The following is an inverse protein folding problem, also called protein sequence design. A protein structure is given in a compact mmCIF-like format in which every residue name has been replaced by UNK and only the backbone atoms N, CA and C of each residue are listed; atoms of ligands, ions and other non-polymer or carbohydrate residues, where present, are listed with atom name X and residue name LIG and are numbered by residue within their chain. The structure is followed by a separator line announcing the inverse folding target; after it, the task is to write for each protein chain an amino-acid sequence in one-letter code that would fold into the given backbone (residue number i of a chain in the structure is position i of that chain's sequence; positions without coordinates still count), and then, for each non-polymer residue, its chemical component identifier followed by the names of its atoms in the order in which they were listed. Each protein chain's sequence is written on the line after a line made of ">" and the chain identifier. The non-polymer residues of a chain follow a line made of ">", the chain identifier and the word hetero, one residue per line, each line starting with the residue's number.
data_IF_710833098636
#
_entry.id   IF_710833098636
#
_cell.length_a   1.000
_cell.length_b   1.000
_cell.length_c   1.000
_cell.angle_alpha   90.00
_cell.angle_beta   90.00
_cell.angle_gamma   90.00
#
_symmetry.space_group_name_H-M   'P 1'
#
loop_
_entity.id
_entity.type
_entity.pdbx_description
1 polymer ?
#
# COMPACT_ATOMS: atom_id res chain seq x y z
N UNK A 1 19.50 32.54 7.54
CA UNK A 1 19.45 31.21 6.98
C UNK A 1 18.50 30.24 7.95
N UNK A 2 17.32 29.64 7.19
CA UNK A 2 16.59 28.76 8.12
C UNK A 2 17.41 27.79 8.34
N UNK A 3 17.28 26.69 9.36
CA UNK A 3 17.73 25.60 9.77
C UNK A 3 17.46 24.67 8.74
N UNK A 4 18.84 24.11 8.27
CA UNK A 4 18.05 22.59 7.52
C UNK A 4 17.70 21.82 8.33
N UNK A 5 17.02 21.31 7.72
CA UNK A 5 15.64 20.34 8.65
C UNK A 5 16.55 18.74 8.28
N UNK A 6 16.48 17.86 9.42
CA UNK A 6 17.05 17.08 9.74
C UNK A 6 15.99 15.91 9.87
N UNK A 7 16.19 15.05 9.03
CA UNK A 7 14.82 13.36 8.57
C UNK A 7 15.76 12.51 8.90
N UNK A 8 15.20 11.49 9.74
CA UNK A 8 15.64 10.07 9.69
C UNK A 8 14.18 9.80 9.34
N UNK A 9 15.19 8.78 7.96
CA UNK A 9 14.44 8.42 6.93
C UNK A 9 14.30 6.51 7.46
N UNK A 10 13.38 6.23 7.48
CA UNK A 10 13.03 4.26 7.81
C UNK A 10 12.48 3.78 6.43
N UNK A 11 13.54 3.28 6.36
CA UNK A 11 13.18 2.51 4.80
C UNK A 11 14.31 1.36 4.49
N UNK A 12 14.09 0.01 4.09
CA UNK A 12 14.28 -1.09 3.65
C UNK A 12 15.59 -0.76 2.89
N UNK A 13 17.16 -0.67 3.79
CA UNK A 13 18.26 -0.72 2.88
C UNK A 13 18.86 -2.22 2.07
N UNK A 14 18.09 -2.92 2.04
CA UNK A 14 18.10 -4.01 0.73
C UNK A 14 17.44 -3.78 -0.12
N UNK A 15 16.67 -2.34 0.08
CA UNK A 15 15.37 -1.80 -1.74
C UNK A 15 15.88 -0.89 -2.21
N UNK A 16 17.59 -0.55 -1.77
CA UNK A 16 18.21 0.49 -2.41
C UNK A 16 17.74 0.98 -3.81
N UNK A 17 18.02 0.03 -4.90
CA UNK A 17 17.68 0.45 -6.68
C UNK A 17 16.65 1.38 -6.43
N UNK A 18 15.48 1.34 -5.95
CA UNK A 18 14.15 1.87 -5.91
C UNK A 18 14.00 3.51 -5.49
N UNK A 19 14.91 3.72 -4.64
CA UNK A 19 14.28 4.75 -3.82
C UNK A 19 16.09 5.79 -3.75
N UNK A 20 17.28 5.13 -4.72
CA UNK A 20 18.57 6.00 -4.27
C UNK A 20 18.29 7.34 -4.71
N UNK A 21 17.99 7.55 -5.85
CA UNK A 21 17.54 8.99 -6.07
C UNK A 21 16.91 9.93 -5.75
N UNK A 22 15.73 9.27 -4.55
CA UNK A 22 14.51 9.77 -3.73
C UNK A 22 15.81 10.48 -2.99
N UNK A 23 16.46 9.44 -2.57
CA UNK A 23 17.22 9.80 -0.96
C UNK A 23 18.25 10.99 -1.32
N UNK A 24 19.28 10.45 -2.02
CA UNK A 24 19.94 11.44 -2.68
C UNK A 24 19.70 12.95 -3.14
N UNK A 25 18.08 13.07 -3.28
CA UNK A 25 18.03 14.21 -3.74
C UNK A 25 17.24 15.04 -2.45
N UNK A 26 17.10 14.40 -1.84
CA UNK A 26 15.98 14.85 0.05
C UNK A 26 17.82 15.32 0.57
N UNK A 27 18.95 14.02 0.50
CA UNK A 27 20.18 14.80 1.08
C UNK A 27 20.71 16.05 0.88
N UNK A 28 20.36 16.39 -0.58
CA UNK A 28 20.70 18.00 -1.37
C UNK A 28 20.06 19.00 -0.75
N UNK A 29 19.34 18.18 0.17
CA UNK A 29 17.82 19.95 0.59
C UNK A 29 17.99 19.90 2.27
N UNK A 30 18.36 18.45 2.40
CA UNK A 30 17.81 18.03 3.91
C UNK A 30 19.11 17.52 4.71
N UNK A 31 19.62 18.03 6.15
CA UNK A 31 20.37 16.41 6.58
C UNK A 31 19.41 14.83 6.90
N UNK A 32 20.13 14.10 6.24
CA UNK A 32 19.39 12.83 6.33
C UNK A 32 20.08 11.61 7.06
N UNK A 33 19.19 10.66 7.93
CA UNK A 33 20.49 9.65 8.48
C UNK A 33 19.27 8.44 7.88
N UNK A 34 19.66 7.65 7.35
CA UNK A 34 18.62 6.40 6.59
C UNK A 34 18.80 4.89 7.28
N UNK A 35 17.59 4.37 7.58
CA UNK A 35 17.35 3.49 8.97
C UNK A 35 16.82 2.09 8.36
N UNK A 36 16.98 1.44 8.60
CA UNK A 36 16.54 -0.24 8.14
C UNK A 36 17.38 -1.16 7.79
N UNK A 37 16.20 -2.77 7.52
CA UNK A 37 17.07 -3.66 7.24
C UNK A 37 17.89 -3.95 6.10
N UNK A 38 19.20 -4.66 6.46
CA UNK A 38 20.46 -4.26 5.03
C UNK A 38 21.58 -3.60 6.06
N UNK A 39 22.31 -3.44 5.09
CA UNK A 39 23.63 -3.18 5.53
C UNK A 39 23.56 -1.58 5.63
N UNK A 40 24.12 -1.11 6.92
CA UNK A 40 23.86 -0.03 7.18
C UNK A 40 25.02 0.96 6.44
N UNK A 41 25.66 0.28 6.02
CA UNK A 41 27.18 0.91 5.97
C UNK A 41 27.43 1.22 4.36
N UNK A 42 26.88 1.71 3.36
CA UNK A 42 27.07 2.18 2.22
C UNK A 42 27.31 3.42 1.91
N UNK A 43 27.99 3.02 0.76
CA UNK A 43 28.62 4.65 0.30
C UNK A 43 27.79 5.28 -0.50
N UNK A 44 27.08 5.92 0.26
CA UNK A 44 25.89 6.86 0.13
C UNK A 44 26.75 8.64 0.69
N UNK A 45 25.97 9.40 -0.32
CA UNK A 45 26.58 11.10 0.43
C UNK A 45 25.84 11.10 1.67
N UNK A 46 24.99 10.71 2.52
CA UNK A 46 24.32 10.24 3.84
C UNK A 46 25.01 9.16 4.66
N UNK A 47 24.82 9.57 5.94
CA UNK A 47 24.24 8.23 6.94
C UNK A 47 23.64 7.65 6.77
N UNK A 48 24.09 5.92 6.76
CA UNK A 48 22.82 5.21 7.38
C UNK A 48 23.14 4.09 8.38
N UNK A 49 21.79 3.19 8.33
CA UNK A 49 21.99 2.50 9.74
C UNK A 49 21.24 1.26 9.52
N UNK A 50 21.95 -0.03 10.09
CA UNK A 50 21.04 -1.28 9.67
C UNK A 50 20.51 -1.34 11.01
N UNK A 51 19.49 -1.80 10.90
CA UNK A 51 18.53 -2.18 11.89
C UNK A 51 17.30 -3.53 11.54
N UNK A 52 16.43 -4.07 12.56
CA UNK A 52 15.74 -5.69 12.13
C UNK A 52 14.53 -4.70 11.79
N UNK A 53 13.78 -5.76 10.86
CA UNK A 53 12.59 -5.50 10.35
C UNK A 53 11.48 -4.72 11.00
N UNK A 54 11.54 -5.08 12.22
CA UNK A 54 10.11 -4.44 13.47
C UNK A 54 10.79 -3.53 14.58
N UNK A 55 12.94 -3.20 14.54
CA UNK A 55 13.64 -2.54 15.45
C UNK A 55 12.14 -1.47 15.78
N UNK A 56 12.39 -1.21 17.26
CA UNK A 56 11.83 0.36 18.09
C UNK A 56 12.85 1.45 17.36
N UNK A 57 11.63 2.14 16.95
CA UNK A 57 12.09 3.68 16.85
C UNK A 57 12.68 4.25 18.25
N UNK A 58 12.38 4.46 18.59
CA UNK A 58 12.98 5.13 20.20
C UNK A 58 14.92 3.84 19.86
N UNK A 59 15.03 2.88 19.69
CA UNK A 59 16.15 2.36 19.74
C UNK A 59 17.06 2.20 18.57
N UNK A 60 16.55 2.79 17.20
CA UNK A 60 17.03 3.59 16.23
C UNK A 60 17.17 4.91 16.24
N UNK A 61 16.68 5.83 17.09
CA UNK A 61 16.86 7.22 17.83
C UNK A 61 17.99 7.12 18.89
N UNK A 62 18.14 6.19 19.65
CA UNK A 62 19.01 6.35 20.35
C UNK A 62 20.86 6.00 19.44
N UNK A 63 20.48 5.52 18.69
CA UNK A 63 21.36 4.68 18.12
C UNK A 63 22.40 5.70 16.92
N UNK A 64 21.40 7.04 16.83
CA UNK A 64 22.14 7.90 15.62
C UNK A 64 23.12 8.95 16.26
N UNK A 65 23.70 9.49 15.32
CA UNK A 65 24.85 10.29 15.37
C UNK A 65 24.43 11.36 16.35
N UNK A 66 25.68 11.41 17.75
CA UNK A 66 25.81 12.04 18.85
C UNK A 66 25.32 13.79 18.10
N UNK A 67 25.43 14.31 17.56
CA UNK A 67 24.92 15.26 16.52
C UNK A 67 24.02 15.22 16.05
N UNK A 68 23.13 14.56 15.54
CA UNK A 68 21.91 14.28 14.63
C UNK A 68 20.69 14.25 15.35
N UNK A 69 19.61 15.05 15.57
CA UNK A 69 18.66 14.88 16.43
C UNK A 69 17.52 15.62 14.99
N UNK A 70 16.95 14.18 15.20
CA UNK A 70 15.62 14.49 14.06
C UNK A 70 14.48 14.92 14.18
N UNK A 71 14.58 16.71 13.12
CA UNK A 71 13.09 16.91 13.35
C UNK A 71 11.88 16.65 12.92
N UNK A 72 11.98 15.37 11.99
CA UNK A 72 11.15 14.44 11.54
C UNK A 72 11.73 12.99 11.06
N UNK A 73 10.69 12.15 11.56
CA UNK A 73 11.00 10.78 10.72
C UNK A 73 9.71 10.39 9.34
N UNK A 74 10.69 9.87 8.34
CA UNK A 74 9.93 10.19 7.34
C UNK A 74 10.33 7.87 7.63
N UNK A 75 8.49 7.58 6.84
CA UNK A 75 8.68 5.95 6.74
C UNK A 75 8.43 6.14 5.17
N UNK A 76 9.55 5.09 4.49
CA UNK A 76 8.80 5.03 3.36
C UNK A 76 8.58 3.63 3.04
N UNK A 77 7.41 3.79 2.45
CA UNK A 77 6.81 1.60 2.06
C UNK A 77 7.90 1.07 1.40
N UNK A 78 8.77 0.28 1.99
CA UNK A 78 10.12 -0.36 1.17
C UNK A 78 10.24 -1.90 2.00
N UNK A 79 10.13 -2.51 1.05
CA UNK A 79 10.15 -4.31 1.78
C UNK A 79 9.37 -4.72 2.82
N UNK A 80 9.57 -5.34 3.59
CA UNK A 80 9.16 -5.74 5.47
C UNK A 80 9.78 -4.64 5.79
N UNK A 81 9.74 -4.06 6.19
CA UNK A 81 9.94 -2.91 7.30
C UNK A 81 8.95 -2.27 7.90
N UNK A 82 8.81 -2.45 9.39
CA UNK A 82 7.63 -2.11 9.85
C UNK A 82 7.87 -1.95 11.61
N UNK A 83 8.98 -0.64 11.84
CA UNK A 83 9.28 -0.12 13.22
C UNK A 83 8.49 -0.06 13.89
N UNK A 84 8.64 -0.91 15.43
CA UNK A 84 7.83 -0.56 16.54
C UNK A 84 7.99 0.71 16.99
N UNK A 85 6.96 1.38 18.29
CA UNK A 85 7.41 2.62 18.95
C UNK A 85 6.79 3.64 18.17
N UNK A 86 6.30 3.78 17.20
CA UNK A 86 6.03 5.13 15.96
C UNK A 86 4.60 5.45 16.91
N UNK A 87 3.67 4.57 17.59
CA UNK A 87 2.74 5.59 18.68
C UNK A 87 3.08 6.41 19.48
N UNK A 88 4.72 6.20 20.25
CA UNK A 88 5.14 6.32 21.84
C UNK A 88 6.01 7.99 20.96
N UNK A 89 6.46 7.32 19.78
CA UNK A 89 7.62 8.63 19.23
C UNK A 89 6.99 10.13 19.38
N UNK A 90 7.97 11.28 19.67
CA UNK A 90 7.49 12.12 19.84
C UNK A 90 8.13 12.95 18.71
N UNK A 91 8.93 12.66 18.52
CA UNK A 91 9.00 13.37 16.55
C UNK A 91 7.99 13.61 15.42
N UNK A 92 7.62 14.17 14.92
CA UNK A 92 6.61 14.22 13.74
C UNK A 92 6.74 13.34 12.56
N UNK A 93 6.10 11.93 12.29
CA UNK A 93 6.46 10.92 11.94
C UNK A 93 5.44 10.74 10.44
N UNK A 94 6.40 10.68 9.10
CA UNK A 94 5.01 10.71 7.83
C UNK A 94 5.47 9.65 7.45
N UNK A 95 4.31 9.06 6.38
CA UNK A 95 4.37 7.99 5.56
C UNK A 95 4.57 8.06 3.92
N UNK A 96 5.18 7.57 3.50
CA UNK A 96 4.65 7.46 2.22
C UNK A 96 4.42 6.20 1.49
N UNK A 97 3.29 5.76 1.25
CA UNK A 97 2.12 5.18 0.78
C UNK A 97 2.85 4.67 -0.92
N UNK A 98 3.33 4.10 -1.03
CA UNK A 98 4.14 3.99 -3.03
C UNK A 98 3.11 3.72 -3.60
N UNK A 99 2.19 2.30 -3.22
CA UNK A 99 1.70 1.11 -4.26
C UNK A 99 0.20 1.22 -3.32
N UNK A 100 -0.74 2.21 -3.61
CA UNK A 100 -1.70 2.35 -2.54
C UNK A 100 -2.99 1.26 -3.65
N UNK A 101 -2.85 0.98 -4.61
CA UNK A 101 -3.74 0.40 -5.75
C UNK A 101 -3.69 -1.52 -5.36
N UNK A 102 -2.23 -1.37 -4.43
CA UNK A 102 -2.08 -3.27 -4.51
C UNK A 102 -1.99 -3.29 -2.69
N UNK A 103 -2.45 -1.95 -2.12
CA UNK A 103 -1.81 -2.07 -0.59
C UNK A 103 -2.91 -1.34 0.66
N UNK A 104 -3.74 -0.59 -0.48
CA UNK A 104 -4.75 0.38 0.16
C UNK A 104 -5.27 -0.14 1.26
N UNK A 105 -5.59 -1.55 1.74
CA UNK A 105 -6.27 -2.24 2.41
C UNK A 105 -5.45 -2.00 3.98
N UNK A 106 -4.14 -2.04 4.32
CA UNK A 106 -3.34 -2.43 4.99
C UNK A 106 -2.83 -0.71 5.40
N UNK A 107 -2.78 0.04 4.43
CA UNK A 107 -1.86 1.42 4.46
C UNK A 107 -3.11 2.50 4.96
N UNK A 108 -4.49 2.30 4.73
CA UNK A 108 -5.24 3.00 5.64
C UNK A 108 -5.21 2.49 7.28
N UNK A 109 -5.35 1.46 8.05
CA UNK A 109 -4.96 0.98 8.71
C UNK A 109 -3.18 1.79 9.57
N UNK A 110 -2.06 1.65 8.81
CA UNK A 110 -1.13 1.79 8.99
C UNK A 110 -0.92 3.62 8.99
N UNK A 111 -2.01 4.15 8.01
CA UNK A 111 -1.61 5.23 7.81
C UNK A 111 -2.03 6.27 9.43
N UNK A 112 -2.68 5.28 10.35
CA UNK A 112 -3.43 5.93 11.65
C UNK A 112 -2.03 6.28 12.51
N UNK A 113 -0.87 5.85 12.47
CA UNK A 113 0.47 6.23 13.11
C UNK A 113 1.06 6.91 12.70
N UNK A 114 0.82 7.95 11.54
CA UNK A 114 1.67 8.95 11.03
C UNK A 114 0.79 10.11 11.16
N UNK A 115 1.79 11.45 11.19
CA UNK A 115 1.13 12.88 11.61
C UNK A 115 0.73 13.18 10.00
N UNK A 116 0.98 12.62 8.45
CA UNK A 116 0.77 12.94 7.49
C UNK A 116 1.28 11.65 6.46
N UNK A 117 0.64 11.85 5.33
CA UNK A 117 0.51 10.10 4.70
C UNK A 117 1.01 11.55 3.25
N UNK A 118 1.86 10.50 2.47
CA UNK A 118 2.08 10.80 0.84
C UNK A 118 1.90 10.14 0.43
N UNK A 119 1.05 9.91 -0.90
CA UNK A 119 0.95 9.19 -2.14
C UNK A 119 1.28 9.27 -3.42
N UNK A 120 1.51 8.60 -4.47
CA UNK A 120 1.87 8.87 -5.81
C UNK A 120 0.55 9.50 -6.27
N UNK A 121 -0.44 8.55 -6.22
CA UNK A 121 -1.80 8.11 -6.80
C UNK A 121 -2.82 9.17 -6.31
N UNK A 122 -3.17 10.10 -7.12
CA UNK A 122 -4.29 11.46 -6.82
C UNK A 122 -5.46 10.58 -6.11
N UNK A 123 -6.05 9.88 -7.04
CA UNK A 123 -7.06 8.77 -6.61
C UNK A 123 -7.50 8.45 -5.18
N UNK A 124 -6.23 8.16 -4.65
CA UNK A 124 -5.93 7.55 -3.26
C UNK A 124 -5.73 8.30 -2.31
N UNK A 125 -5.93 10.15 -2.42
CA UNK A 125 -6.09 10.82 -1.05
C UNK A 125 -7.74 10.82 -0.71
N UNK A 126 -8.61 11.19 -1.09
CA UNK A 126 -9.71 11.19 -0.74
C UNK A 126 -10.38 9.63 -0.07
N UNK A 127 -9.95 8.20 -0.69
CA UNK A 127 -10.32 7.13 0.13
C UNK A 127 -9.35 7.20 1.51
N UNK A 128 -8.37 7.48 1.70
CA UNK A 128 -7.19 7.84 2.71
C UNK A 128 -7.69 8.69 3.84
N UNK A 129 -8.58 9.84 3.54
CA UNK A 129 -9.14 11.13 3.81
C UNK A 129 -10.55 10.29 4.41
N UNK A 130 -11.63 9.67 4.06
CA UNK A 130 -13.15 9.02 4.18
C UNK A 130 -12.64 8.05 4.81
N UNK A 131 -11.29 7.46 5.06
CA UNK A 131 -11.25 6.13 5.93
C UNK A 131 -11.07 6.92 7.77
N UNK A 132 -10.10 8.83 7.64
CA UNK A 132 -10.41 9.20 8.78
C UNK A 132 -8.69 10.21 8.68
N UNK A 133 -8.12 9.74 8.37
CA UNK A 133 -6.84 10.54 8.01
C UNK A 133 -6.82 11.79 7.27
N UNK A 134 -6.39 12.90 8.46
CA UNK A 134 -6.87 14.51 8.32
C UNK A 134 -5.95 14.90 7.05
N UNK A 135 -4.43 14.64 7.32
CA UNK A 135 -3.35 15.23 6.43
C UNK A 135 -3.09 13.87 5.45
N UNK A 136 -3.69 13.81 4.17
CA UNK A 136 -2.92 13.03 3.30
C UNK A 136 -2.80 14.40 1.82
N UNK A 137 -1.67 13.86 1.02
CA UNK A 137 -1.17 14.46 0.15
C UNK A 137 -0.83 14.12 -1.29
N UNK A 138 -1.37 14.34 -2.20
CA UNK A 138 -0.99 14.08 -3.18
C UNK A 138 0.76 14.12 -3.72
N UNK A 139 1.69 12.97 -3.33
CA UNK A 139 3.20 13.47 -3.64
C UNK A 139 3.58 12.47 -4.82
N UNK A 140 3.67 12.94 -5.99
CA UNK A 140 4.42 11.82 -7.21
C UNK A 140 5.61 11.86 -7.18
N UNK A 141 6.15 10.97 -7.86
CA UNK A 141 7.33 10.16 -7.80
C UNK A 141 8.41 11.37 -9.04
N UNK A 142 9.47 11.18 -9.00
CA UNK A 142 10.31 12.45 -9.21
C UNK A 142 11.33 11.10 -10.23
N UNK A 143 11.72 12.08 -11.25
CA UNK A 143 12.61 11.77 -12.21
C UNK A 143 14.12 12.18 -11.81
N UNK A 144 15.35 11.32 -12.03
CA UNK A 144 16.72 11.66 -12.18
C UNK A 144 17.10 12.29 -13.11
N UNK A 145 17.54 13.41 -12.92
CA UNK A 145 17.55 14.58 -13.74
C UNK A 145 19.38 14.12 -14.31
N UNK A 146 20.07 13.45 -14.07
CA UNK A 146 21.38 13.20 -13.94
C UNK A 146 21.21 11.49 -15.06
N UNK A 147 20.00 11.06 -15.16
CA UNK A 147 20.22 9.96 -15.59
C UNK A 147 19.15 10.02 -16.80
N UNK A 148 18.27 10.62 -16.95
CA UNK A 148 16.49 10.56 -17.35
C UNK A 148 17.31 12.17 -18.23
N UNK A 149 17.79 12.27 -18.99
CA UNK A 149 18.15 13.68 -19.68
C UNK A 149 18.19 13.37 -21.31
N UNK A 150 18.07 14.45 -22.22
CA UNK A 150 17.82 13.97 -23.65
C UNK A 150 19.66 14.67 -23.97
N UNK A 151 20.33 13.42 -24.59
CA UNK A 151 21.61 13.32 -24.58
C UNK A 151 22.08 13.62 -26.13
N UNK A 152 20.90 13.84 -26.55
CA UNK A 152 20.85 14.81 -28.46
C UNK A 152 21.70 13.92 -29.04
N UNK A 153 21.58 12.79 -29.38
CA UNK A 153 21.57 11.04 -30.08
C UNK A 153 20.72 11.58 -30.73
N UNK A 154 20.81 10.76 -31.75
CA UNK A 154 19.88 10.17 -33.13
C UNK A 154 18.66 9.42 -32.86
N UNK A 155 17.64 9.44 -33.28
CA UNK A 155 16.64 9.07 -33.20
C UNK A 155 15.78 7.69 -33.91
N UNK A 156 16.96 6.52 -33.66
CA UNK A 156 16.97 5.75 -35.04
C UNK A 156 15.55 4.92 -35.13
N UNK A 157 14.63 4.65 -33.44
CA UNK A 157 13.35 4.39 -33.81
C UNK A 157 11.94 5.48 -33.57
N UNK A 158 11.20 4.70 -34.17
CA UNK A 158 9.76 5.50 -34.29
C UNK A 158 9.28 5.57 -32.70
N UNK A 159 8.92 4.20 -32.15
CA UNK A 159 8.41 4.12 -31.16
C UNK A 159 9.48 3.11 -30.35
N UNK A 160 9.65 3.29 -28.69
CA UNK A 160 9.63 2.26 -28.29
C UNK A 160 8.54 2.17 -27.02
N UNK A 161 8.97 0.92 -26.23
CA UNK A 161 8.17 0.81 -25.21
C UNK A 161 8.84 0.17 -23.99
N UNK A 162 8.35 0.14 -22.76
CA UNK A 162 9.49 -0.52 -21.57
C UNK A 162 8.66 -1.02 -20.80
N UNK A 163 8.31 -2.61 -20.96
CA UNK A 163 7.48 -3.34 -19.69
C UNK A 163 7.41 -4.47 -20.46
N UNK A 164 6.61 -5.34 -19.34
CA UNK A 164 6.10 -7.00 -19.53
C UNK A 164 5.64 -6.80 -21.37
N UNK A 165 5.26 -7.90 -22.04
CA UNK A 165 4.78 -7.48 -23.77
C UNK A 165 4.63 -9.07 -23.78
N UNK A 166 5.00 -9.98 -23.35
CA UNK A 166 4.63 -11.13 -23.94
C UNK A 166 3.22 -11.38 -24.20
N UNK A 167 2.67 -12.24 -25.13
CA UNK A 167 0.93 -12.48 -25.80
C UNK A 167 0.65 -13.00 -24.58
N UNK A 168 0.78 -13.75 -24.02
CA UNK A 168 -0.08 -14.77 -23.00
C UNK A 168 -0.02 -13.85 -21.51
N UNK A 169 1.01 -13.29 -21.37
CA UNK A 169 0.26 -11.88 -20.23
C UNK A 169 -0.08 -10.48 -20.87
N UNK A 170 0.61 -10.17 -21.67
CA UNK A 170 -0.45 -8.84 -22.19
C UNK A 170 -0.27 -9.15 -23.69
N UNK A 171 -1.72 -9.66 -24.26
CA UNK A 171 -2.28 -9.83 -25.93
C UNK A 171 -2.75 -8.67 -26.29
N UNK A 172 -2.86 -7.36 -25.48
CA UNK A 172 -2.79 -6.14 -26.10
C UNK A 172 -1.67 -5.18 -26.21
N UNK A 173 -1.07 -5.00 -25.60
CA UNK A 173 0.20 -5.10 -25.95
C UNK A 173 1.41 -5.66 -27.32
N UNK A 174 1.14 -6.88 -27.35
CA UNK A 174 1.79 -7.66 -28.48
C UNK A 174 0.94 -7.71 -29.67
N UNK A 175 0.02 -7.24 -29.65
CA UNK A 175 -1.32 -6.74 -30.80
C UNK A 175 -0.77 -5.27 -31.37
N UNK A 176 -0.84 -4.41 -30.16
CA UNK A 176 0.27 -3.13 -30.39
C UNK A 176 1.18 -3.56 -31.01
N UNK A 177 2.37 -3.84 -30.89
CA UNK A 177 3.34 -3.72 -31.50
C UNK A 177 3.11 -4.45 -32.86
N UNK A 178 3.04 -5.30 -32.92
CA UNK A 178 2.37 -6.17 -34.41
C UNK A 178 1.88 -5.01 -35.32
N UNK A 179 0.48 -4.39 -35.13
CA UNK A 179 -0.01 -3.28 -35.72
C UNK A 179 0.90 -1.94 -36.24
N UNK A 180 2.28 -1.27 -35.31
CA UNK A 180 2.97 -0.79 -35.77
C UNK A 180 3.94 -1.45 -36.71
N UNK A 181 4.21 -2.54 -36.25
CA UNK A 181 5.28 -3.01 -37.35
C UNK A 181 4.88 -3.29 -38.91
N UNK A 182 3.72 -3.60 -38.59
CA UNK A 182 2.95 -3.95 -40.15
C UNK A 182 2.88 -2.59 -41.01
N UNK A 183 2.36 -1.39 -39.81
CA UNK A 183 2.49 -0.05 -40.89
C UNK A 183 3.95 0.65 -41.33
N UNK A 184 4.79 -0.46 -41.13
CA UNK A 184 6.34 -0.17 -41.67
C UNK A 184 7.22 0.77 -40.17
N UNK A 185 6.79 1.01 -38.87
CA UNK A 185 7.21 1.92 -38.16
C UNK A 185 8.77 0.89 -37.35
N UNK A 186 9.46 1.47 -37.04
CA UNK A 186 10.71 1.04 -36.45
C UNK A 186 10.02 1.21 -35.00
N UNK A 187 9.98 -0.45 -34.48
CA UNK A 187 9.47 -0.31 -33.13
C UNK A 187 10.45 -1.30 -32.14
N UNK A 188 10.71 -0.89 -30.92
CA UNK A 188 11.55 -1.54 -29.93
C UNK A 188 10.88 -1.76 -28.88
N UNK A 189 10.00 -3.14 -28.34
CA UNK A 189 9.56 -3.09 -27.04
C UNK A 189 10.74 -3.98 -26.62
N UNK A 190 11.09 -3.72 -25.07
CA UNK A 190 12.06 -4.02 -24.18
C UNK A 190 11.45 -3.92 -22.86
N UNK A 191 11.97 -5.08 -21.72
CA UNK A 191 12.12 -5.04 -20.44
C UNK A 191 13.34 -5.19 -20.01
N UNK A 192 14.14 -3.69 -19.72
CA UNK A 192 15.04 -3.67 -19.17
C UNK A 192 15.27 -4.11 -17.70
N UNK A 193 16.66 -3.82 -16.99
CA UNK A 193 16.83 -4.27 -16.16
C UNK A 193 17.78 -3.03 -15.28
N UNK A 194 17.73 -2.62 -15.71
CA UNK A 194 17.93 -1.03 -15.13
C UNK A 194 17.23 0.39 -15.71
N UNK A 195 17.56 1.06 -15.23
CA UNK A 195 17.21 2.28 -15.42
C UNK A 195 18.13 3.23 -16.42
N UNK A 196 19.45 2.89 -16.68
CA UNK A 196 20.45 3.52 -17.67
C UNK A 196 19.79 2.67 -18.96
N UNK A 197 19.40 1.25 -18.90
CA UNK A 197 18.98 0.83 -20.02
C UNK A 197 17.88 1.22 -20.49
N UNK A 198 16.65 1.50 -19.84
CA UNK A 198 15.50 2.35 -19.98
C UNK A 198 15.86 3.78 -20.54
N UNK A 199 16.56 4.42 -19.82
CA UNK A 199 17.30 6.41 -20.53
C UNK A 199 18.12 5.87 -21.78
N UNK A 200 18.48 5.04 -22.21
CA UNK A 200 19.20 4.77 -23.40
C UNK A 200 17.63 4.32 -24.47
N UNK A 201 17.10 3.57 -24.12
CA UNK A 201 16.04 3.20 -24.94
C UNK A 201 15.50 4.79 -25.46
N UNK A 202 15.04 5.32 -24.27
CA UNK A 202 14.45 6.47 -24.28
C UNK A 202 15.00 7.36 -25.28
N UNK A 203 16.42 7.66 -25.06
CA UNK A 203 17.02 8.62 -25.75
C UNK A 203 17.31 8.27 -27.92
N UNK A 204 16.80 7.09 -27.56
CA UNK A 204 16.71 6.23 -28.98
C UNK A 204 15.52 6.57 -30.10
N UNK A 205 14.48 7.01 -29.21
CA UNK A 205 12.71 6.99 -29.90
C UNK A 205 12.24 8.48 -30.08
N UNK A 206 11.79 8.21 -30.63
CA UNK A 206 10.64 9.50 -31.17
C UNK A 206 9.65 9.91 -30.61
N UNK A 207 9.08 8.40 -30.16
CA UNK A 207 7.41 8.55 -29.04
C UNK A 207 7.86 7.56 -28.66
N UNK A 208 7.88 7.61 -26.99
CA UNK A 208 7.55 6.22 -26.14
C UNK A 208 6.12 5.94 -25.98
N UNK A 209 6.07 4.86 -26.17
CA UNK A 209 4.61 4.17 -25.19
C UNK A 209 4.28 3.80 -24.51
N UNK A 210 3.45 4.30 -23.15
CA UNK A 210 3.15 4.02 -22.22
C UNK A 210 1.44 3.96 -21.93
N UNK A 211 1.12 2.23 -21.31
CA UNK A 211 -0.12 1.71 -21.18
C UNK A 211 -0.14 1.34 -19.53
N UNK A 212 -0.58 2.44 -18.85
CA UNK A 212 -1.38 1.95 -17.70
C UNK A 212 -2.34 2.15 -17.72
N UNK A 213 -2.40 1.69 -16.04
CA UNK A 213 -3.99 1.53 -15.90
C UNK A 213 -4.44 3.38 -15.02
N UNK A 214 -6.08 3.41 -15.21
CA UNK A 214 -6.43 5.22 -14.85
C UNK A 214 -6.15 5.54 -13.85
N UNK A 215 -5.88 4.83 -12.42
CA UNK A 215 -5.99 5.15 -11.23
C UNK A 215 -4.73 4.75 -10.74
N UNK A 216 -3.60 4.42 -11.76
CA UNK A 216 -2.01 4.43 -11.19
C UNK A 216 -0.92 5.69 -11.75
N UNK A 217 -0.45 6.28 -10.98
CA UNK A 217 0.34 7.18 -11.67
C UNK A 217 2.11 6.61 -11.81
N UNK A 218 2.37 6.91 -12.80
CA UNK A 218 3.72 6.03 -13.36
C UNK A 218 4.71 7.76 -13.84
N UNK A 219 5.72 7.38 -13.56
CA UNK A 219 6.66 8.26 -13.69
C UNK A 219 7.28 8.02 -15.29
N UNK A 220 6.80 6.84 -15.81
CA UNK A 220 7.43 6.46 -17.13
C UNK A 220 7.45 7.75 -18.36
N UNK A 221 5.46 8.21 -18.94
CA UNK A 221 5.99 9.53 -19.54
C UNK A 221 6.82 10.44 -18.86
N UNK A 222 6.96 10.97 -18.08
CA UNK A 222 7.53 11.97 -17.50
C UNK A 222 9.29 11.75 -17.90
N UNK A 223 9.49 10.31 -17.34
CA UNK A 223 11.08 9.86 -17.93
C UNK A 223 11.29 10.01 -19.68
N UNK A 224 10.62 9.64 -20.29
CA UNK A 224 10.35 9.87 -21.56
C UNK A 224 11.05 11.34 -22.30
N UNK A 225 9.86 11.97 -21.37
CA UNK A 225 9.67 13.28 -21.89
C UNK A 225 11.24 14.36 -21.54
N UNK A 226 11.44 13.70 -19.89
CA UNK A 226 13.08 14.24 -20.10
C UNK A 226 13.82 13.86 -20.77
N UNK A 227 14.30 12.70 -20.99
CA UNK A 227 15.19 12.24 -22.38
C UNK A 227 14.78 12.17 -23.90
N UNK A 228 13.85 13.64 -24.07
CA UNK A 228 13.28 14.13 -25.13
C UNK A 228 12.70 13.43 -25.99
N UNK A 229 12.03 11.75 -25.90
CA UNK A 229 10.62 11.68 -27.08
C UNK A 229 9.71 12.55 -25.99
N UNK A 230 8.99 12.13 -26.95
CA UNK A 230 6.94 12.49 -26.91
C UNK A 230 6.62 11.39 -26.20
N UNK A 231 6.03 11.37 -25.44
CA UNK A 231 5.43 10.48 -24.51
C UNK A 231 3.74 9.99 -25.42
N UNK A 232 3.64 8.89 -25.39
CA UNK A 232 2.25 8.73 -25.36
C UNK A 232 1.09 7.49 -24.77
N UNK A 233 0.68 8.14 -24.04
CA UNK A 233 0.74 7.52 -23.25
C UNK A 233 -1.21 6.91 -23.24
N UNK A 234 -1.52 6.01 -22.13
CA UNK A 234 -3.08 5.89 -22.06
C UNK A 234 -3.15 7.01 -20.86
N UNK A 235 -4.50 7.44 -21.15
CA UNK A 235 -5.18 8.08 -20.08
C UNK A 235 -4.73 7.28 -18.32
N UNK A 236 -3.90 8.46 -17.36
CA UNK A 236 -3.76 7.89 -16.57
C UNK A 236 -3.83 9.32 -15.29
N UNK A 237 -3.71 8.41 -14.05
CA UNK A 237 -3.97 9.79 -12.96
C UNK A 237 -2.92 10.94 -12.62
N UNK A 238 -3.09 12.02 -12.96
CA UNK A 238 -1.67 12.85 -12.63
C UNK A 238 -0.64 13.24 -13.58
N UNK A 239 -0.79 12.44 -15.03
CA UNK A 239 -0.57 12.80 -16.49
C UNK A 239 -0.38 14.32 -16.72
N UNK A 240 -1.49 14.91 -16.43
CA UNK A 240 -2.06 16.45 -16.52
C UNK A 240 -1.10 16.97 -16.21
N UNK A 241 -0.58 17.12 -14.97
CA UNK A 241 -0.25 18.42 -13.50
C UNK A 241 1.19 18.20 -14.56
N UNK A 242 2.06 17.89 -15.09
CA UNK A 242 3.15 17.42 -15.74
C UNK A 242 3.01 17.66 -17.01
N UNK A 243 2.78 16.70 -18.24
CA UNK A 243 2.38 16.60 -19.48
C UNK A 243 0.90 16.74 -19.82
N UNK A 244 0.32 17.73 -20.20
CA UNK A 244 -1.19 18.22 -20.70
C UNK A 244 -1.10 17.69 -21.85
N UNK A 245 -1.94 16.49 -22.02
CA UNK A 245 -2.48 16.01 -23.42
C UNK A 245 -2.54 17.11 -24.49
N UNK A 246 -2.13 16.50 -25.87
CA UNK A 246 -1.71 17.47 -27.15
C UNK A 246 -0.80 18.78 -26.96
N UNK A 247 0.04 18.63 -25.94
CA UNK A 247 0.31 20.15 -25.44
C UNK A 247 2.07 19.70 -25.61
N UNK A 248 2.17 18.57 -24.57
CA UNK A 248 3.22 17.88 -24.12
C UNK A 248 3.41 16.22 -24.26
N UNK A 249 1.92 15.38 -24.51
CA UNK A 249 2.39 14.24 -24.47
C UNK A 249 0.75 13.88 -25.54
N UNK A 250 0.80 13.06 -26.19
CA UNK A 250 0.02 12.47 -26.59
C UNK A 250 -1.13 11.45 -25.62
N UNK A 251 -2.64 11.33 -26.25
CA UNK A 251 -3.46 10.38 -25.43
C UNK A 251 -3.85 9.28 -26.11
N UNK A 252 -4.10 8.30 -26.01
CA UNK A 252 -5.07 7.26 -26.50
C UNK A 252 -6.04 6.17 -25.52
N UNK A 253 -7.14 5.92 -26.39
CA UNK A 253 -7.39 5.20 -25.87
C UNK A 253 -7.91 3.34 -25.96
N UNK A 254 -7.26 3.49 -27.10
CA UNK A 254 -7.52 2.48 -28.35
C UNK A 254 -6.62 2.42 -28.99
N UNK A 255 -6.43 1.28 -30.19
CA UNK A 255 -5.81 0.67 -31.22
C UNK A 255 -5.45 2.25 -32.15
N UNK A 256 -6.99 1.94 -32.69
CA UNK A 256 -7.16 3.25 -33.87
C UNK A 256 -6.40 4.73 -33.26
N UNK A 257 -7.06 5.23 -32.29
CA UNK A 257 -6.54 6.51 -31.65
C UNK A 257 -5.16 6.54 -31.46
N UNK A 258 -4.24 5.66 -31.20
CA UNK A 258 -3.00 5.04 -31.15
C UNK A 258 -2.62 5.19 -32.04
N UNK A 259 -2.89 4.42 -33.23
CA UNK A 259 -2.18 4.58 -34.34
C UNK A 259 -2.10 5.67 -35.40
N UNK A 260 -3.30 6.44 -35.49
CA UNK A 260 -4.11 7.93 -35.58
C UNK A 260 -3.15 9.06 -35.24
N UNK A 261 -2.33 8.72 -33.76
CA UNK A 261 -1.87 9.60 -33.14
C UNK A 261 -0.49 9.29 -33.63
N UNK A 262 0.23 8.22 -33.84
CA UNK A 262 1.41 7.97 -34.57
C UNK A 262 1.47 8.15 -35.69
N UNK A 263 1.06 8.31 -36.46
CA UNK A 263 0.58 8.54 -38.20
C UNK A 263 0.68 10.16 -38.52
N UNK A 264 0.00 10.68 -37.69
CA UNK A 264 0.26 12.16 -37.67
C UNK A 264 1.29 12.79 -37.10
N UNK A 265 2.01 12.19 -36.17
CA UNK A 265 3.22 13.11 -35.78
C UNK A 265 4.30 12.75 -36.00
N UNK A 266 4.64 11.67 -36.96
CA UNK A 266 5.56 10.73 -37.25
C UNK A 266 5.89 11.25 -38.47
N UNK A 267 4.73 11.76 -39.48
CA UNK A 267 4.74 12.36 -40.62
C UNK A 267 5.47 13.69 -40.53
N UNK A 268 5.36 14.53 -39.69
CA UNK A 268 5.01 16.26 -39.50
C UNK A 268 6.37 16.17 -38.09
N UNK A 269 7.50 16.62 -38.31
CA UNK A 269 8.73 16.76 -38.05
C UNK A 269 9.05 17.74 -37.10
N UNK A 270 8.23 18.81 -37.61
CA UNK A 270 7.92 20.09 -37.00
C UNK A 270 6.77 19.81 -35.59
N UNK A 271 5.86 19.23 -35.77
CA UNK A 271 4.91 19.11 -34.86
C UNK A 271 5.66 18.21 -33.62
N UNK A 272 6.33 17.17 -34.22
CA UNK A 272 7.31 16.08 -33.28
C UNK A 272 8.30 17.25 -32.59
N UNK A 273 9.15 17.55 -32.91
CA UNK A 273 10.19 18.62 -32.45
C UNK A 273 9.25 19.65 -31.51
N UNK A 274 8.15 20.41 -31.73
CA UNK A 274 7.41 21.48 -31.00
C UNK A 274 6.95 20.43 -29.44
N UNK A 275 6.31 19.33 -30.30
CA UNK A 275 5.73 18.71 -29.07
C UNK A 275 6.78 18.11 -27.98
N UNK A 276 8.20 17.46 -28.12
CA UNK A 276 8.85 17.03 -27.60
C UNK A 276 9.69 18.13 -26.75
N UNK A 277 10.15 19.41 -27.64
CA UNK A 277 10.22 20.32 -26.33
C UNK A 277 10.00 21.27 -25.81
N UNK A 278 8.18 21.04 -25.87
CA UNK A 278 7.66 20.92 -24.89
C UNK A 278 7.21 19.98 -23.78
N UNK A 279 7.27 18.92 -24.20
CA UNK A 279 7.19 17.85 -23.23
C UNK A 279 8.50 17.70 -22.22
N UNK A 280 9.63 18.37 -22.43
CA UNK A 280 10.78 18.18 -21.81
C UNK A 280 11.16 19.28 -20.95
N UNK A 281 10.69 20.30 -21.02
CA UNK A 281 10.53 21.68 -20.35
C UNK A 281 9.75 21.51 -19.50
N UNK A 282 8.53 21.09 -19.26
CA UNK A 282 7.16 20.54 -18.54
C UNK A 282 8.21 19.32 -17.78
N UNK A 283 8.84 18.25 -17.81
CA UNK A 283 9.29 17.37 -16.93
C UNK A 283 10.24 17.48 -16.25
N UNK A 284 10.70 18.83 -16.45
CA UNK A 284 11.80 19.47 -15.32
C UNK A 284 10.78 19.68 -13.84
N UNK A 285 9.64 20.00 -14.22
CA UNK A 285 8.67 19.85 -12.85
C UNK A 285 8.14 18.97 -11.71
N UNK A 286 8.77 17.53 -12.28
CA UNK A 286 8.80 16.44 -11.84
C UNK A 286 9.92 15.98 -11.72
N UNK A 287 10.86 16.37 -11.98
CA UNK A 287 12.61 16.01 -10.90
C UNK A 287 12.43 15.69 -9.55
N UNK A 288 13.12 14.81 -9.49
CA UNK A 288 13.24 14.91 -7.49
C UNK A 288 14.08 15.81 -6.99
N UNK A 289 14.28 17.17 -7.45
CA UNK A 289 14.39 18.25 -6.58
C UNK A 289 13.52 19.18 -6.07
N UNK A 290 12.94 19.20 -7.28
CA UNK A 290 11.52 19.89 -7.43
C UNK A 290 10.44 19.10 -6.44
N UNK A 291 10.51 17.79 -6.60
CA UNK A 291 9.47 17.21 -5.84
C UNK A 291 9.91 16.77 -4.13
N UNK A 292 11.16 16.78 -4.16
CA UNK A 292 10.99 16.82 -2.59
C UNK A 292 11.40 18.36 -2.15
N UNK A 293 11.37 19.39 -2.92
CA UNK A 293 10.74 20.70 -1.93
C UNK A 293 9.75 20.93 -2.14
N UNK A 294 8.43 20.11 -2.60
CA UNK A 294 7.35 20.10 -2.10
C UNK A 294 7.11 18.70 -1.22
N UNK A 295 7.55 17.55 -1.19
CA UNK A 295 7.35 16.97 0.22
C UNK A 295 8.37 17.75 1.43
N UNK A 296 9.26 18.76 1.40
CA UNK A 296 9.62 18.87 2.55
C UNK A 296 8.79 20.84 3.30
N UNK A 297 8.30 21.18 2.03
CA UNK A 297 6.86 22.36 2.32
C UNK A 297 5.79 21.53 3.03
N UNK A 298 5.64 20.34 2.57
CA UNK A 298 4.52 19.77 3.54
C UNK A 298 4.76 19.33 4.40
N UNK A 299 6.04 18.81 4.98
CA UNK A 299 6.46 18.51 6.36
C UNK A 299 6.32 19.29 7.17
N UNK A 300 6.92 20.90 6.64
CA UNK A 300 7.13 22.28 7.18
C UNK A 300 6.11 22.45 8.27
N UNK A 301 4.98 22.02 7.86
CA UNK A 301 3.94 22.67 8.99
C UNK A 301 3.80 22.00 10.53
N UNK A 302 4.61 20.80 10.31
CA UNK A 302 4.36 19.30 11.45
C UNK A 302 5.30 19.47 12.23
N UNK A 303 6.82 20.30 11.96
CA UNK A 303 7.38 20.58 13.11
C UNK A 303 6.94 21.18 14.07
N UNK A 304 7.99 20.34 15.56
CA UNK A 304 7.64 20.87 16.53
C UNK A 304 5.93 20.76 17.46
N UNK A 305 5.38 20.54 16.37
CA UNK A 305 3.79 19.96 16.61
C UNK A 305 3.61 19.07 17.36
N UNK A 306 2.81 18.81 18.64
CA UNK A 306 2.41 17.62 19.06
C UNK A 306 1.66 16.95 18.09
N UNK A 307 2.21 15.73 18.21
CA UNK A 307 1.49 14.48 17.25
C UNK A 307 0.22 13.92 17.94
N UNK A 308 -0.34 13.11 16.87
CA UNK A 308 -2.18 12.61 17.31
C UNK A 308 -3.06 13.06 17.20
N UNK A 309 -3.28 12.73 15.93
CA UNK A 309 -4.97 12.46 15.38
C UNK A 309 -6.16 11.54 15.91
N UNK A 310 -5.43 10.41 16.14
CA UNK A 310 -5.97 9.14 16.33
C UNK A 310 -5.97 8.92 17.90
N UNK A 311 -7.14 8.50 18.33
CA UNK A 311 -6.99 7.74 20.07
C UNK A 311 -6.46 6.92 19.86
N UNK A 312 -5.40 6.57 20.79
CA UNK A 312 -4.31 5.40 20.93
C UNK A 312 -4.50 4.39 21.17
N UNK A 313 -5.72 3.57 21.58
CA UNK A 313 -6.34 2.60 21.14
C UNK A 313 -6.39 2.62 19.83
N UNK A 314 -7.18 3.43 18.76
CA UNK A 314 -7.18 3.18 17.13
C UNK A 314 -5.59 2.75 16.76
N UNK A 315 -5.03 3.65 16.96
CA UNK A 315 -3.28 3.31 16.35
C UNK A 315 -2.95 2.32 17.13
N UNK A 316 -3.04 1.47 18.14
CA UNK A 316 -2.48 0.30 18.54
C UNK A 316 -3.27 -1.03 17.96
N UNK A 317 -4.97 -0.68 17.58
CA UNK A 317 -5.35 -2.23 16.71
C UNK A 317 -5.23 -1.77 14.75
N UNK A 318 -4.69 -0.53 14.85
CA UNK A 318 -4.26 -0.45 12.88
C UNK A 318 -2.69 -1.16 13.21
N UNK A 319 -1.84 -0.73 14.32
CA UNK A 319 -0.72 -1.38 14.41
C UNK A 319 -0.74 -2.96 14.48
N UNK A 320 -1.30 -3.29 14.95
CA UNK A 320 -1.73 -4.51 15.14
C UNK A 320 -2.00 -5.28 13.84
N UNK A 321 -2.50 -4.90 13.25
CA UNK A 321 -3.19 -4.82 12.15
C UNK A 321 -2.62 -5.58 11.01
N UNK A 322 -1.38 -3.90 10.99
CA UNK A 322 -0.61 -4.53 10.08
C UNK A 322 0.29 -5.32 10.13
N UNK A 323 0.81 -5.79 11.50
CA UNK A 323 2.11 -6.61 12.08
C UNK A 323 0.79 -7.95 11.50
N UNK A 324 -0.02 -8.44 11.86
CA UNK A 324 -0.58 -9.35 11.59
C UNK A 324 -0.87 -9.58 9.60
N UNK A 325 -1.22 -8.93 8.99
CA UNK A 325 -1.34 -9.34 7.82
C UNK A 325 0.17 -9.12 6.94
N UNK A 326 1.44 -8.69 7.41
CA UNK A 326 2.73 -8.51 7.29
C UNK A 326 3.61 -9.40 7.47
N UNK A 327 2.67 -10.65 8.00
CA UNK A 327 3.54 -11.40 9.11
C UNK A 327 4.26 -11.56 9.67
N UNK A 328 4.25 -11.32 11.05
CA UNK A 328 4.18 -10.66 12.05
C UNK A 328 3.43 -10.56 12.76
N UNK A 329 2.86 -11.73 12.54
CA UNK A 329 1.39 -12.04 13.62
C UNK A 329 1.46 -12.50 15.24
N UNK A 330 2.90 -13.06 15.57
CA UNK A 330 2.93 -13.44 17.15
C UNK A 330 3.18 -11.93 17.62
N UNK A 331 3.54 -10.77 17.17
CA UNK A 331 4.14 -9.35 17.54
C UNK A 331 2.61 -8.91 17.49
N UNK A 332 1.68 -9.18 16.53
CA UNK A 332 0.53 -8.45 16.61
C UNK A 332 -0.57 -9.10 17.92
N UNK A 333 -0.20 -10.45 17.99
CA UNK A 333 -0.85 -10.88 19.53
C UNK A 333 -0.44 -10.18 20.31
N UNK A 334 0.50 -9.90 21.04
CA UNK A 334 1.33 -9.74 22.35
C UNK A 334 0.89 -8.00 22.23
N UNK A 335 0.88 -7.44 20.86
CA UNK A 335 0.00 -6.09 21.45
C UNK A 335 -1.34 -6.26 21.25
N UNK A 336 -1.88 -7.02 21.37
CA UNK A 336 -3.44 -7.03 21.46
C UNK A 336 -3.93 -7.74 22.99
N UNK A 337 -3.14 -8.53 23.24
CA UNK A 337 -3.28 -8.75 24.04
C UNK A 337 -2.53 -8.08 25.63
N UNK A 338 -1.83 -6.84 25.42
CA UNK A 338 -1.53 -5.80 26.16
C UNK A 338 -2.83 -4.80 26.02
N UNK A 339 -3.30 -5.15 24.85
CA UNK A 339 -4.48 -3.69 24.61
C UNK A 339 -5.76 -4.23 25.82
N UNK A 340 -5.66 -5.25 25.23
CA UNK A 340 -7.36 -6.37 26.31
C UNK A 340 -7.17 -5.80 27.60
N UNK A 341 -6.09 -6.10 28.23
CA UNK A 341 -5.60 -5.84 29.58
C UNK A 341 -5.84 -3.74 30.05
N UNK A 342 -5.83 -3.11 29.06
CA UNK A 342 -6.10 -1.50 29.00
C UNK A 342 -7.74 -1.64 28.91
N UNK A 343 -8.06 -2.13 28.01
CA UNK A 343 -9.58 -2.26 27.04
C UNK A 343 -10.38 -3.47 27.30
N UNK A 344 -11.04 -3.85 28.40
CA UNK A 344 -11.21 -5.25 28.72
C UNK A 344 -12.66 -5.48 27.98
N UNK A 345 -13.34 -4.80 27.57
CA UNK A 345 -14.55 -4.03 27.16
C UNK A 345 -15.24 -3.78 25.64
N UNK A 346 -13.80 -4.00 24.71
CA UNK A 346 -13.18 -3.84 23.15
C UNK A 346 -13.65 -5.06 22.74
N UNK A 347 -14.95 -5.30 22.17
CA UNK A 347 -15.31 -6.07 21.10
C UNK A 347 -14.62 -6.66 19.79
N UNK A 348 -13.46 -5.50 19.26
CA UNK A 348 -12.63 -5.84 18.12
C UNK A 348 -11.39 -6.72 18.63
N UNK A 349 -11.11 -6.19 19.82
CA UNK A 349 -10.00 -6.82 20.12
C UNK A 349 -9.87 -8.45 20.14
N UNK A 350 -10.93 -9.28 20.79
CA UNK A 350 -11.33 -11.09 20.51
C UNK A 350 -11.19 -10.92 18.83
N UNK A 351 -11.95 -10.51 18.39
CA UNK A 351 -11.94 -10.35 17.00
C UNK A 351 -10.34 -10.64 16.09
N UNK A 352 -9.92 -9.48 16.28
CA UNK A 352 -8.65 -9.57 15.72
C UNK A 352 -7.84 -10.19 15.75
N UNK A 353 -7.33 -10.80 16.60
CA UNK A 353 -6.77 -12.23 17.71
C UNK A 353 -7.43 -13.54 16.88
N UNK A 354 -8.71 -13.32 16.54
CA UNK A 354 -9.11 -14.62 16.01
C UNK A 354 -8.72 -14.67 15.06
N UNK A 355 -8.96 -13.59 13.96
CA UNK A 355 -8.40 -13.50 12.68
C UNK A 355 -6.66 -13.80 12.92
N UNK A 356 -6.78 -13.43 13.33
CA UNK A 356 -4.55 -13.51 13.87
C UNK A 356 -4.25 -14.91 13.87
N UNK A 357 -4.93 -15.42 14.74
CA UNK A 357 -4.78 -17.46 14.65
C UNK A 357 -5.15 -18.00 13.49
N UNK A 358 -6.34 -17.49 13.20
CA UNK A 358 -6.50 -17.86 12.24
C UNK A 358 -5.84 -18.17 10.73
N UNK A 359 -5.28 -16.88 10.07
CA UNK A 359 -4.30 -16.83 9.10
C UNK A 359 -3.11 -17.50 9.80
N UNK A 360 -2.97 -17.83 10.98
CA UNK A 360 -1.59 -18.99 11.62
C UNK A 360 -2.09 -20.45 11.54
N UNK A 361 -3.72 -20.82 11.04
CA UNK A 361 -3.95 -22.14 11.32
C UNK A 361 -4.06 -22.51 12.50
N UNK A 362 -4.18 -21.79 13.42
CA UNK A 362 -4.69 -22.19 15.17
C UNK A 362 -5.97 -22.03 15.17
N UNK A 363 -6.11 -22.87 15.11
CA UNK A 363 -8.73 -22.82 15.16
C UNK A 363 -8.49 -22.77 16.13
N UNK A 364 -7.84 -23.81 17.59
CA UNK A 364 -8.48 -23.82 18.92
C UNK A 364 -8.59 -22.34 19.19
N UNK A 365 -7.27 -21.54 19.03
CA UNK A 365 -6.96 -20.28 19.94
C UNK A 365 -7.85 -19.36 19.12
N UNK A 366 -8.59 -19.38 17.78
CA UNK A 366 -9.21 -18.78 17.17
C UNK A 366 -10.60 -18.58 17.67
N UNK A 367 -10.90 -20.50 17.89
CA UNK A 367 -12.39 -20.61 18.77
C UNK A 367 -12.57 -19.77 19.83
N UNK A 368 -11.79 -20.36 20.92
CA UNK A 368 -11.76 -19.49 22.12
C UNK A 368 -11.79 -17.84 21.50
N UNK A 369 -11.27 -17.28 21.30
CA UNK A 369 -11.31 -15.76 21.56
C UNK A 369 -13.03 -15.63 20.68
N UNK A 370 -13.06 -15.89 19.95
CA UNK A 370 -14.69 -16.21 19.49
C UNK A 370 -15.54 -16.42 20.36
N UNK A 371 -15.46 -17.24 20.74
CA UNK A 371 -16.19 -17.84 22.03
C UNK A 371 -15.96 -16.61 23.49
N UNK A 372 -14.80 -16.16 23.82
CA UNK A 372 -15.21 -15.22 24.34
C UNK A 372 -15.55 -13.49 23.76
N UNK A 373 -15.70 -13.50 22.71
CA UNK A 373 -16.72 -12.58 22.15
C UNK A 373 -17.91 -12.64 22.29
N UNK A 374 -18.59 -14.09 22.51
CA UNK A 374 -19.62 -14.43 22.44
C UNK A 374 -20.69 -14.25 23.81
N UNK A 375 -19.37 -14.35 24.90
CA UNK A 375 -19.89 -14.54 26.17
C UNK A 375 -19.14 -13.43 26.91
N UNK A 376 -19.14 -12.25 26.24
CA UNK A 376 -18.26 -11.42 26.88
C UNK A 376 -19.60 -10.60 27.92
N UNK A 377 -18.97 -10.28 29.13
CA UNK A 377 -20.15 -10.33 30.10
C UNK A 377 -20.07 -8.73 30.25
N UNK A 378 -21.62 -8.35 30.50
CA UNK A 378 -22.46 -7.09 30.78
C UNK A 378 -22.28 -6.39 29.22
N UNK A 379 -22.48 -6.89 27.84
CA UNK A 379 -22.60 -6.45 26.34
C UNK A 379 -23.17 -7.24 25.73
N UNK A 380 -24.56 -7.14 25.20
CA UNK A 380 -24.88 -8.07 24.34
C UNK A 380 -24.22 -7.33 23.02
N UNK A 381 -23.97 -8.01 21.92
CA UNK A 381 -23.74 -7.64 20.56
C UNK A 381 -24.60 -7.36 19.76
N UNK A 382 -24.72 -6.14 18.95
CA UNK A 382 -25.62 -6.35 18.06
C UNK A 382 -26.03 -7.28 17.29
N UNK A 383 -27.15 -7.34 16.89
CA UNK A 383 -27.44 -8.34 15.99
C UNK A 383 -27.40 -8.82 14.75
N UNK A 384 -27.09 -7.37 14.11
CA UNK A 384 -26.36 -7.16 12.64
C UNK A 384 -24.56 -7.17 12.62
N UNK A 385 -23.75 -7.28 13.85
CA UNK A 385 -22.94 -7.49 13.69
C UNK A 385 -22.34 -8.97 13.84
N UNK A 386 -23.28 -9.26 14.90
CA UNK A 386 -23.05 -11.24 14.77
C UNK A 386 -23.78 -11.75 13.14
N UNK A 387 -24.80 -10.81 12.94
CA UNK A 387 -24.63 -11.55 11.60
C UNK A 387 -23.50 -11.46 10.45
N UNK A 388 -22.78 -10.52 10.24
CA UNK A 388 -21.62 -10.11 9.60
C UNK A 388 -20.55 -11.34 9.92
N UNK A 389 -20.46 -11.92 11.25
CA UNK A 389 -19.56 -12.74 11.15
C UNK A 389 -20.01 -14.29 11.30
N UNK A 390 -21.31 -14.69 11.44
CA UNK A 390 -22.01 -15.78 11.78
C UNK A 390 -21.12 -16.45 10.83
N UNK A 391 -20.83 -16.53 9.73
CA UNK A 391 -20.20 -17.62 9.20
C UNK A 391 -18.36 -18.00 9.60
N UNK A 392 -18.14 -17.14 10.26
CA UNK A 392 -16.53 -16.90 10.31
C UNK A 392 -16.52 -17.86 11.54
N UNK A 393 -17.84 -17.57 12.83
CA UNK A 393 -18.02 -18.14 13.75
C UNK A 393 -18.26 -19.53 13.87
N UNK A 394 -18.94 -20.11 12.59
CA UNK A 394 -19.52 -21.85 12.56
C UNK A 394 -18.67 -22.18 12.01
N UNK A 395 -17.58 -21.41 10.72
CA UNK A 395 -16.52 -22.19 10.39
C UNK A 395 -15.24 -22.38 11.45
N UNK A 396 -15.21 -21.57 11.96
CA UNK A 396 -14.23 -21.82 13.16
C UNK A 396 -14.44 -22.80 14.20
N UNK A 397 -15.19 -22.43 14.60
CA UNK A 397 -15.96 -23.66 15.89
C UNK A 397 -15.77 -24.99 15.02
N UNK A 398 -16.35 -25.36 13.22
CA UNK A 398 -16.26 -26.77 13.26
C UNK A 398 -14.89 -26.85 13.04
N UNK A 399 -14.18 -26.39 12.26
CA UNK A 399 -12.49 -26.28 11.86
C UNK A 399 -11.76 -26.90 13.45
N UNK A 400 -12.14 -26.17 14.53
CA UNK A 400 -11.55 -26.40 16.10
C UNK A 400 -12.10 -27.86 16.68
N UNK A 401 -13.32 -28.07 16.59
CA UNK A 401 -14.41 -29.09 17.15
C UNK A 401 -15.05 -28.32 18.37
N UNK A 402 -15.04 -27.00 18.16
CA UNK A 402 -15.35 -26.16 19.77
C UNK A 402 -16.81 -26.16 19.69
N UNK A 403 -17.27 -27.36 20.71
CA UNK A 403 -18.59 -27.50 20.88
C UNK A 403 -19.07 -26.40 21.75
N UNK A 404 -18.39 -25.86 22.35
CA UNK A 404 -19.04 -24.68 23.52
C UNK A 404 -19.85 -24.02 22.79
N UNK A 405 -17.89 -23.29 21.95
CA UNK A 405 -18.77 -21.60 20.70
C UNK A 405 -19.78 -22.41 20.00
N UNK A 406 -19.86 -23.32 19.76
CA UNK A 406 -21.06 -23.72 18.40
C UNK A 406 -22.15 -23.86 19.25
N UNK A 407 -22.41 -23.62 20.80
CA UNK A 407 -23.95 -23.48 21.52
C UNK A 407 -23.78 -22.43 21.22
N UNK A 408 -22.78 -21.41 22.14
CA UNK A 408 -22.83 -19.97 22.34
C UNK A 408 -23.60 -19.36 20.63
N UNK A 409 -22.70 -20.00 19.68
CA UNK A 409 -23.01 -19.31 18.06
C UNK A 409 -24.81 -19.90 17.70
N UNK A 410 -25.17 -20.78 18.33
CA UNK A 410 -26.34 -21.07 17.82
C UNK A 410 -27.39 -20.86 18.39
N UNK A 411 -26.99 -19.76 19.71
CA UNK A 411 -27.90 -19.11 20.53
C UNK A 411 -27.76 -17.53 20.04
N UNK A 412 -26.13 -17.13 19.86
CA UNK A 412 -26.25 -15.55 19.71
C UNK A 412 -26.70 -15.21 17.99
N UNK A 413 -26.49 -15.85 16.89
CA UNK A 413 -26.95 -16.07 15.99
C UNK A 413 -28.79 -15.54 15.57
N UNK A 414 -29.14 -14.88 15.08
CA UNK A 414 -30.24 -14.29 15.18
C UNK A 414 -31.20 -15.12 14.48
N UNK A 415 -30.74 -15.68 12.90
CA UNK A 415 -31.66 -16.44 12.03
C UNK A 415 -30.59 -17.12 11.27
N UNK A 416 -30.19 -18.16 11.75
CA UNK A 416 -28.89 -18.99 10.87
C UNK A 416 -29.18 -19.86 9.82
N UNK A 417 -28.82 -19.71 8.61
CA UNK A 417 -29.57 -20.42 7.20
C UNK A 417 -29.03 -21.79 7.65
N UNK A 418 -29.81 -22.47 6.24
CA UNK A 418 -29.52 -24.11 6.42
C UNK A 418 -28.35 -24.62 6.64
N UNK A 419 -27.77 -24.08 6.07
CA UNK A 419 -26.46 -24.64 6.10
C UNK A 419 -25.69 -24.31 7.41
N UNK A 420 -25.75 -23.31 7.96
CA UNK A 420 -25.39 -22.86 9.24
C UNK A 420 -25.39 -23.81 9.96
N UNK A 421 -27.68 -24.08 10.15
CA UNK A 421 -27.99 -25.11 11.30
C UNK A 421 -27.24 -26.68 11.08
N UNK A 422 -27.28 -27.35 9.76
CA UNK A 422 -26.84 -28.43 9.32
C UNK A 422 -25.55 -28.59 10.00
N UNK A 423 -24.62 -27.53 10.14
CA UNK A 423 -23.20 -27.57 10.56
C UNK A 423 -23.45 -27.18 11.81
N UNK A 424 -24.09 -26.97 12.66
CA UNK A 424 -24.11 -26.44 13.85
C UNK A 424 -24.81 -27.86 14.73
N UNK A 425 -25.79 -28.41 14.18
CA UNK A 425 -26.16 -29.56 14.76
C UNK A 425 -25.45 -31.08 13.94
N UNK A 426 -24.59 -30.99 13.62
CA UNK A 426 -23.54 -31.48 13.53
C UNK A 426 -22.47 -31.87 14.57
N UNK A 427 -22.01 -30.20 14.86
CA UNK A 427 -21.00 -30.56 15.59
C UNK A 427 -21.56 -30.37 17.06
N UNK A 428 -23.07 -29.87 17.32
CA UNK A 428 -23.46 -30.14 18.73
C UNK A 428 -23.67 -31.67 19.26
N UNK A 429 -24.06 -32.18 18.20
CA UNK A 429 -24.57 -33.23 18.15
C UNK A 429 -23.60 -34.12 18.66
N UNK A 430 -21.98 -33.90 18.42
CA UNK A 430 -20.83 -34.90 19.38
C UNK A 430 -20.76 -34.55 20.72
N UNK A 431 -21.51 -33.34 21.68
CA UNK A 431 -21.26 -32.96 22.31
C UNK A 431 -21.81 -34.36 23.75
N UNK A 432 -21.27 -34.53 24.33
CA UNK A 432 -21.64 -35.26 26.05
C UNK A 432 -22.45 -34.59 26.75
N UNK A 433 -22.74 -33.31 26.55
CA UNK A 433 -22.83 -32.43 27.54
C UNK A 433 -24.49 -31.85 27.23
N UNK A 434 -25.19 -31.86 27.78
CA UNK A 434 -26.76 -31.26 28.14
C UNK A 434 -27.08 -29.88 26.90
N UNK A 435 -27.67 -29.97 25.68
CA UNK A 435 -27.76 -28.52 25.22
C UNK A 435 -28.95 -28.29 25.13
N UNK A 436 -28.93 -26.58 25.47
CA UNK A 436 -30.24 -26.05 25.97
C UNK A 436 -31.45 -26.44 24.81
N UNK A 437 -32.70 -26.48 25.09
CA UNK A 437 -33.23 -26.37 24.48
C UNK A 437 -33.93 -25.73 23.59
N UNK A 438 -33.39 -24.13 23.71
CA UNK A 438 -33.68 -23.21 23.30
C UNK A 438 -32.86 -23.38 21.87
N UNK A 439 -31.91 -23.48 21.92
CA UNK A 439 -30.69 -23.94 20.52
C UNK A 439 -31.05 -24.99 19.43
N UNK A 440 -31.76 -26.74 20.29
CA UNK A 440 -32.68 -27.55 19.44
C UNK A 440 -33.74 -27.00 18.86
N UNK A 441 -33.87 -26.39 19.47
CA UNK A 441 -35.30 -25.38 18.90
C UNK A 441 -35.50 -25.06 17.88
N UNK A 442 -34.67 -24.15 17.91
CA UNK A 442 -34.14 -22.93 16.58
C UNK A 442 -33.52 -23.54 15.77
N UNK A 443 -32.33 -24.52 15.78
CA UNK A 443 -31.64 -25.12 14.43
C UNK A 443 -32.61 -26.42 13.74
N UNK A 444 -33.58 -26.92 14.70
CA UNK A 444 -34.66 -28.02 14.10
C UNK A 444 -35.86 -28.16 14.51
N UNK A 445 -36.62 -26.58 14.49
CA UNK A 445 -37.92 -26.32 14.33
C UNK A 445 -39.14 -27.53 14.09
N UNK A 446 -38.16 -28.53 13.08
CA UNK A 446 -39.54 -29.56 12.53
C UNK A 446 -39.21 -31.18 13.26
N UNK A 447 -38.18 -30.99 14.11
CA UNK A 447 -37.85 -32.15 15.01
C UNK A 447 -39.15 -31.99 16.11
N UNK A 448 -39.58 -33.43 16.57
CA UNK A 448 -40.32 -33.48 17.63
C UNK A 448 -39.21 -33.80 18.75
N UNK A 449 -38.91 -33.48 19.44
CA UNK A 449 -38.11 -33.54 20.67
C UNK A 449 -39.19 -34.41 21.81
N UNK A 450 -38.75 -35.42 22.42
CA UNK A 450 -39.25 -35.69 23.61
C UNK A 450 -39.12 -35.01 24.91
N UNK A 451 -40.38 -34.45 25.56
CA UNK A 451 -40.53 -33.57 26.44
C UNK A 451 -39.60 -34.21 27.53
N UNK A 452 -38.73 -33.23 27.92
CA UNK A 452 -38.04 -33.51 29.06
C UNK A 452 -38.43 -34.49 30.50
N UNK A 453 -37.80 -35.53 30.88
CA UNK A 453 -38.28 -36.44 31.58
C UNK A 453 -37.93 -35.89 32.78
N UNK A 454 -38.59 -35.04 33.65
CA UNK A 454 -38.10 -34.33 35.24
C UNK A 454 -37.97 -35.74 36.03
N UNK A 455 -36.38 -35.65 35.92
CA UNK A 455 -35.83 -36.52 37.51
C UNK A 455 -35.62 -35.51 38.36
#
# INVERSE_FOLDING_TARGET
>A
MQAQLRILVLASLKSQPKLGSMLQALAQQAEIVAAGPGNGDLDLPFATMGCGDTSAVESILDALPENFTPDAVLCLETGNFYPQGLIGCETPCFYYAMDPQLNIHWQTEYSKLFDAVFTPSPSYEEPLRRYGHPAVYWQPLGIEPALFNNQGLERDLDVAFVGEFHADSHPQRHQLRRMMMEQGLNVLFEKPHSDEQIAALYNRARVVLHQGEKSDYSVRPLQAAACGAVPCSSDMEGLATFLQPDQACLTYSDPHTLMHQLENLLANSDRWQQLSSKAQKSAVQGHWPQVIDQLLQRIQPFIGQKRFHFPEQERMKAHAFVYHTRGFGGRGIRMLNAMQEHYPHDVELPLLKALTYLNSNLYLEAAKELDSLLTLKDKKLPSAFIEQISDVLVNTFELAGYIEGAIHAAEAIPQPSPAQRSRLLRLIGRSENQVPYSVIKKLAPHRSVPEQRAY
#
